data_IF_316141242856
#
_entry.id   IF_316141242856
#
_cell.length_a   1.000
_cell.length_b   1.000
_cell.length_c   1.000
_cell.angle_alpha   90.00
_cell.angle_beta   90.00
_cell.angle_gamma   90.00
#
_symmetry.space_group_name_H-M   'P 1'
#
loop_
_entity.id
_entity.type
_entity.pdbx_description
1 polymer ?
#
# COMPACT_ATOMS: atom_id res chain seq x y z
N UNK A 1 11.97 -22.39 -13.32
CA UNK A 1 10.80 -21.33 -13.11
C UNK A 1 10.16 -21.86 -11.96
N UNK A 2 10.25 -21.11 -10.66
CA UNK A 2 9.52 -21.43 -9.56
C UNK A 2 7.85 -21.17 -9.60
N UNK A 3 7.25 -21.93 -8.96
CA UNK A 3 5.88 -21.50 -9.63
C UNK A 3 5.10 -20.27 -8.72
N UNK A 4 3.86 -19.93 -8.43
CA UNK A 4 3.86 -18.57 -7.84
C UNK A 4 3.57 -18.77 -6.17
N UNK A 5 3.55 -20.46 -6.20
CA UNK A 5 3.37 -20.90 -4.66
C UNK A 5 4.79 -21.09 -3.48
N UNK A 6 5.10 -21.58 -4.77
CA UNK A 6 6.65 -21.99 -4.65
C UNK A 6 7.55 -20.59 -3.60
N UNK A 7 7.35 -19.34 -4.69
CA UNK A 7 7.65 -18.10 -4.51
C UNK A 7 7.25 -17.52 -3.25
N UNK A 8 5.97 -17.65 -3.18
CA UNK A 8 5.05 -17.55 -1.66
C UNK A 8 5.75 -18.34 -0.69
N UNK A 9 5.83 -19.58 -0.42
CA UNK A 9 6.21 -20.22 0.34
C UNK A 9 7.75 -19.84 1.04
N UNK A 10 8.76 -19.39 -0.24
CA UNK A 10 10.01 -19.01 -0.20
C UNK A 10 10.25 -18.07 0.19
N UNK A 11 9.00 -16.97 0.58
CA UNK A 11 8.79 -15.39 0.97
C UNK A 11 9.62 -14.42 -0.06
N UNK A 12 9.85 -14.81 -1.32
CA UNK A 12 9.76 -14.31 -2.56
C UNK A 12 8.93 -13.26 -3.22
N UNK A 13 7.87 -13.37 -2.66
CA UNK A 13 6.73 -12.95 -3.54
C UNK A 13 6.63 -11.48 -2.53
N UNK A 14 7.12 -10.32 -2.48
CA UNK A 14 7.40 -9.17 -1.86
C UNK A 14 6.82 -8.04 -2.48
N UNK A 15 5.43 -8.00 -2.89
CA UNK A 15 5.06 -6.87 -4.07
C UNK A 15 5.45 -5.45 -3.49
N UNK A 16 5.09 -5.20 -2.25
CA UNK A 16 5.14 -3.79 -1.23
C UNK A 16 6.87 -3.18 -1.35
N UNK A 17 7.84 -4.55 -1.60
CA UNK A 17 9.50 -4.23 -1.72
C UNK A 17 9.68 -3.84 -3.63
N UNK A 18 9.14 -3.80 -4.08
CA UNK A 18 9.26 -3.71 -5.79
C UNK A 18 8.40 -2.39 -6.29
N UNK A 19 7.08 -2.35 -5.77
CA UNK A 19 6.02 -1.15 -5.70
C UNK A 19 6.86 -0.17 -5.37
N UNK A 20 7.59 0.55 -5.83
CA UNK A 20 7.46 2.04 -5.38
C UNK A 20 7.09 3.36 -6.66
N UNK A 21 6.26 3.60 -6.42
CA UNK A 21 5.82 4.61 -7.75
C UNK A 21 6.69 5.09 -8.56
N UNK A 22 7.01 5.03 -9.73
CA UNK A 22 7.86 5.42 -10.48
C UNK A 22 7.62 6.70 -10.83
N UNK A 23 6.19 7.32 -10.22
CA UNK A 23 5.59 8.74 -10.40
C UNK A 23 6.62 10.02 -10.33
N UNK A 24 6.90 10.79 -10.85
CA UNK A 24 7.39 11.81 -10.64
C UNK A 24 6.80 12.93 -9.66
N UNK A 25 5.24 12.96 -9.86
CA UNK A 25 4.93 13.55 -8.95
C UNK A 25 4.99 13.24 -7.22
N UNK A 26 4.89 11.90 -7.15
CA UNK A 26 4.97 11.20 -5.93
C UNK A 26 6.11 11.52 -5.31
N UNK A 27 7.72 11.21 -6.29
CA UNK A 27 8.84 12.00 -6.01
C UNK A 27 8.98 13.42 -5.26
N UNK A 28 7.83 13.81 -6.39
CA UNK A 28 7.83 15.56 -5.96
C UNK A 28 7.37 15.81 -4.61
N UNK A 29 6.14 15.09 -4.13
CA UNK A 29 5.49 15.31 -3.19
C UNK A 29 6.32 14.55 -1.88
N UNK A 30 6.92 13.74 -1.87
CA UNK A 30 7.55 13.23 -0.88
C UNK A 30 8.79 14.08 -0.42
N UNK A 31 9.13 15.29 -1.15
CA UNK A 31 10.32 16.14 -0.88
C UNK A 31 9.67 16.92 -0.28
N UNK A 32 8.97 17.34 -1.01
CA UNK A 32 8.10 18.89 -0.28
C UNK A 32 7.70 18.05 1.55
N UNK A 33 7.65 17.09 1.45
CA UNK A 33 6.91 16.77 3.08
C UNK A 33 7.93 17.07 3.56
N UNK A 34 9.13 16.57 3.38
CA UNK A 34 10.52 16.28 4.08
C UNK A 34 10.78 17.78 4.12
N UNK A 35 10.85 18.77 3.16
CA UNK A 35 11.16 20.41 3.06
C UNK A 35 10.54 20.51 4.29
N UNK A 36 8.76 20.74 4.64
CA UNK A 36 8.00 21.29 5.14
C UNK A 36 7.98 20.68 6.47
N UNK A 37 8.50 19.30 6.91
CA UNK A 37 8.49 18.97 8.09
C UNK A 37 10.44 19.58 8.60
N UNK A 38 11.05 19.94 8.01
CA UNK A 38 12.14 20.17 8.21
C UNK A 38 12.17 21.79 8.49
N UNK A 39 11.36 22.93 7.96
CA UNK A 39 10.93 24.10 7.95
C UNK A 39 10.47 24.26 9.33
N UNK A 40 9.29 23.01 9.93
CA UNK A 40 8.50 22.90 10.86
C UNK A 40 9.59 22.88 12.06
N UNK A 41 10.62 22.36 11.79
CA UNK A 41 11.75 21.43 12.63
C UNK A 41 12.55 22.94 13.34
N UNK A 42 12.48 23.65 12.51
CA UNK A 42 13.62 25.12 12.49
C UNK A 42 12.60 26.19 13.23
N UNK A 43 11.52 26.08 13.52
CA UNK A 43 10.43 26.99 14.08
C UNK A 43 9.84 26.59 15.50
N UNK A 44 9.66 25.56 15.69
CA UNK A 44 9.22 24.69 16.76
C UNK A 44 9.91 24.76 17.91
N UNK A 45 9.33 24.87 19.16
CA UNK A 45 10.45 24.33 20.58
C UNK A 45 11.08 22.57 19.73
N UNK A 46 11.56 21.91 20.44
CA UNK A 46 11.70 20.23 20.47
C UNK A 46 10.08 19.49 20.84
N UNK A 47 9.51 20.30 21.67
CA UNK A 47 8.89 19.87 22.88
C UNK A 47 7.35 19.80 21.71
N UNK A 48 7.34 20.94 20.86
CA UNK A 48 6.09 21.14 19.87
C UNK A 48 6.20 19.95 18.51
N UNK A 49 7.81 20.24 18.20
CA UNK A 49 8.02 19.51 17.19
C UNK A 49 8.15 17.73 17.19
N UNK A 50 8.33 17.54 18.74
CA UNK A 50 7.82 15.99 18.88
C UNK A 50 6.32 15.82 19.04
N UNK A 51 5.68 16.29 19.43
CA UNK A 51 3.95 16.69 19.47
C UNK A 51 3.76 16.29 17.76
N UNK A 52 4.23 17.32 16.92
CA UNK A 52 3.83 17.42 15.46
C UNK A 52 4.15 16.10 15.04
N UNK A 53 5.74 15.17 15.10
CA UNK A 53 5.64 13.87 14.77
C UNK A 53 4.87 13.17 15.28
N UNK A 54 4.61 12.92 16.35
CA UNK A 54 3.45 11.96 16.94
C UNK A 54 2.14 12.13 16.29
N UNK A 55 1.82 13.13 16.12
CA UNK A 55 0.61 13.35 15.15
C UNK A 55 0.84 12.79 14.11
N UNK A 56 1.80 13.16 13.03
CA UNK A 56 2.46 12.81 11.35
C UNK A 56 2.12 11.58 11.65
N UNK A 57 2.98 10.89 12.61
CA UNK A 57 3.07 8.83 13.01
C UNK A 57 1.42 8.35 13.09
N UNK A 58 0.40 9.07 14.27
CA UNK A 58 -0.55 8.60 13.97
C UNK A 58 -1.30 8.84 12.51
N UNK A 59 -1.42 9.53 11.76
CA UNK A 59 -1.94 10.11 10.62
C UNK A 59 -1.74 8.87 10.00
N UNK A 60 0.24 7.88 9.69
CA UNK A 60 0.74 7.49 8.99
C UNK A 60 0.26 5.72 9.08
N UNK A 61 0.30 5.75 10.63
CA UNK A 61 -0.83 4.70 11.05
C UNK A 61 -2.51 4.25 10.27
N UNK A 62 -2.68 5.54 10.69
CA UNK A 62 -4.54 4.73 10.21
C UNK A 62 -4.27 4.75 8.51
N UNK A 63 -3.21 5.51 7.63
CA UNK A 63 -3.01 5.57 6.23
C UNK A 63 -3.02 4.22 6.09
N UNK A 64 -1.75 3.39 6.87
CA UNK A 64 -1.29 1.92 7.00
C UNK A 64 -2.70 1.15 7.15
N UNK A 65 -3.62 1.04 8.01
CA UNK A 65 -4.53 0.25 8.50
C UNK A 65 -5.68 0.33 6.82
N UNK A 66 -5.86 1.38 6.85
CA UNK A 66 -7.11 1.95 5.53
C UNK A 66 -6.34 1.28 4.52
N UNK A 67 -5.16 1.25 4.31
CA UNK A 67 -4.57 0.89 2.50
C UNK A 67 -4.35 -0.74 2.72
N UNK A 68 -4.52 -1.39 3.68
CA UNK A 68 -3.96 -2.83 4.26
C UNK A 68 -5.34 -3.29 3.89
N UNK A 69 -6.76 -2.24 4.42
CA UNK A 69 -8.21 -2.73 4.63
C UNK A 69 -8.50 -2.49 3.12
N UNK A 70 -7.95 -2.26 2.25
CA UNK A 70 -8.35 -1.78 0.56
C UNK A 70 -7.72 -3.02 -0.16
N UNK A 71 -6.27 -3.36 0.39
CA UNK A 71 -5.92 -4.44 -0.30
C UNK A 71 -6.61 -5.89 -0.31
N UNK A 72 -6.93 -5.91 1.10
CA UNK A 72 -7.46 -7.29 1.15
C UNK A 72 -9.34 -7.31 0.53
N UNK A 73 -9.82 -6.07 0.75
CA UNK A 73 -11.40 -5.94 0.50
C UNK A 73 -10.99 -6.42 -1.10
N UNK A 74 -10.13 -5.70 -1.60
CA UNK A 74 -9.64 -5.31 -3.07
C UNK A 74 -9.08 -6.58 -4.05
N UNK A 75 -8.73 -7.65 -3.30
CA UNK A 75 -8.15 -8.90 -3.88
C UNK A 75 -9.00 -9.76 -3.53
N UNK A 76 -9.82 -9.84 -2.30
CA UNK A 76 -11.15 -11.08 -2.31
C UNK A 76 -12.20 -10.43 -3.07
N UNK A 77 -12.28 -9.59 -3.29
CA UNK A 77 -13.69 -9.07 -4.65
C UNK A 77 -12.81 -9.69 -5.47
N UNK A 78 -11.49 -9.25 -6.82
CA UNK A 78 -11.12 -9.54 -7.46
C UNK A 78 -11.18 -11.04 -7.48
N UNK A 79 -11.11 -12.17 -6.48
CA UNK A 79 -10.46 -13.03 -6.49
C UNK A 79 -12.42 -13.78 -6.76
N UNK A 80 -13.43 -13.41 -6.21
CA UNK A 80 -14.64 -13.66 -6.13
C UNK A 80 -15.29 -13.22 -7.97
N UNK A 81 -14.67 -12.38 -8.31
CA UNK A 81 -15.33 -11.99 -9.46
C UNK A 81 -14.50 -12.65 -10.43
N UNK A 82 -13.32 -13.75 -10.55
CA UNK A 82 -12.70 -14.46 -11.07
C UNK A 82 -13.58 -15.53 -11.61
N UNK A 83 -13.95 -15.61 -10.32
CA UNK A 83 -14.58 -17.66 -9.59
C UNK A 83 -15.98 -17.10 -10.42
N UNK A 84 -16.36 -16.44 -10.64
CA UNK A 84 -17.52 -16.05 -11.00
C UNK A 84 -18.23 -16.40 -12.35
N UNK A 85 -16.96 -15.64 -13.04
CA UNK A 85 -16.75 -15.76 -14.67
C UNK A 85 -16.42 -16.78 -15.06
N UNK A 86 -15.50 -17.78 -14.20
CA UNK A 86 -14.95 -18.93 -14.81
C UNK A 86 -16.18 -19.42 -14.55
N UNK A 87 -17.06 -19.48 -13.57
CA UNK A 87 -18.32 -20.67 -13.39
C UNK A 87 -19.26 -20.54 -14.40
N UNK A 88 -19.32 -19.08 -14.82
CA UNK A 88 -20.10 -18.85 -15.70
C UNK A 88 -19.66 -19.67 -17.52
N UNK A 89 -18.64 -19.45 -17.59
CA UNK A 89 -17.72 -20.05 -18.36
C UNK A 89 -18.38 -21.48 -19.08
N UNK A 90 -17.88 -22.20 -17.40
CA UNK A 90 -18.49 -23.47 -17.30
C UNK A 90 -19.92 -23.85 -17.71
N UNK A 91 -20.80 -23.13 -17.37
CA UNK A 91 -22.01 -23.24 -17.72
C UNK A 91 -22.32 -22.93 -19.49
N UNK A 92 -21.62 -22.11 -19.67
CA UNK A 92 -21.41 -21.69 -21.12
C UNK A 92 -21.50 -22.73 -22.26
N UNK A 93 -20.43 -23.63 -21.83
CA UNK A 93 -19.15 -24.66 -22.67
C UNK A 93 -19.78 -25.88 -22.08
N UNK A 94 -20.43 -26.34 -21.62
CA UNK A 94 -20.84 -27.29 -21.29
C UNK A 94 -22.48 -27.40 -20.58
N UNK A 95 -22.92 -26.38 -20.35
CA UNK A 95 -24.52 -26.51 -20.19
C UNK A 95 -25.85 -26.70 -21.45
#
# INVERSE_FOLDING_TARGET
MKSMLEALYCGEFRPEEKIVPRDSEFRRIRREISEAKGMWKGKLSTDDFNQLETLLDLHRQTESMQATSTFINGFQLGALMMMEVYAAKEELLYG
#
